data_IF_688493469522
#
_entry.id   IF_688493469522
#
_cell.length_a   1.000
_cell.length_b   1.000
_cell.length_c   1.000
_cell.angle_alpha   90.00
_cell.angle_beta   90.00
_cell.angle_gamma   90.00
#
_symmetry.space_group_name_H-M   'P 1'
#
loop_
_entity.id
_entity.type
_entity.pdbx_description
1 polymer ?
#
# COMPACT_ATOMS: atom_id res chain seq x y z
N UNK A 1 -9.39 -8.89 -29.21
CA UNK A 1 -8.35 -9.35 -27.99
C UNK A 1 -8.52 -8.33 -26.73
N UNK A 2 -9.48 -8.58 -25.46
CA UNK A 2 -10.20 -9.57 -25.17
C UNK A 2 -10.51 -9.21 -23.84
N UNK A 3 -11.83 -8.63 -23.64
CA UNK A 3 -12.27 -8.00 -22.47
C UNK A 3 -12.14 -9.01 -21.11
N UNK A 4 -11.58 -10.21 -21.14
CA UNK A 4 -11.72 -11.20 -19.83
C UNK A 4 -9.80 -10.84 -19.43
N UNK A 5 -8.98 -10.58 -20.28
CA UNK A 5 -7.59 -10.00 -20.09
C UNK A 5 -8.10 -8.62 -18.86
N UNK A 6 -8.85 -7.32 -19.25
CA UNK A 6 -8.51 -6.31 -18.50
C UNK A 6 -9.64 -6.52 -17.34
N UNK A 7 -10.94 -7.49 -17.48
CA UNK A 7 -11.57 -8.21 -16.25
C UNK A 7 -10.50 -8.79 -15.01
N UNK A 8 -9.29 -9.45 -15.35
CA UNK A 8 -8.28 -9.90 -14.84
C UNK A 8 -7.31 -8.89 -14.21
N UNK A 9 -7.10 -8.08 -15.08
CA UNK A 9 -6.31 -6.92 -14.34
C UNK A 9 -7.09 -6.10 -13.64
N UNK A 10 -8.35 -5.74 -14.04
CA UNK A 10 -9.46 -4.77 -13.11
C UNK A 10 -9.76 -5.42 -11.55
N UNK A 11 -9.82 -7.40 -11.19
CA UNK A 11 -10.23 -7.73 -10.47
C UNK A 11 -8.92 -7.66 -9.41
N UNK A 12 -7.19 -7.74 -10.11
CA UNK A 12 -5.96 -7.84 -9.49
C UNK A 12 -5.49 -7.03 -8.94
N UNK A 13 -5.90 -5.64 -9.54
CA UNK A 13 -5.50 -4.18 -9.15
C UNK A 13 -7.20 -3.85 -8.21
N UNK A 14 -8.18 -4.37 -8.17
CA UNK A 14 -9.17 -4.16 -7.29
C UNK A 14 -9.12 -4.83 -6.02
N UNK A 15 -8.03 -5.73 -6.06
CA UNK A 15 -8.57 -6.73 -4.76
C UNK A 15 -7.06 -6.29 -3.74
N UNK A 16 -6.07 -5.37 -4.69
CA UNK A 16 -4.81 -5.04 -3.79
C UNK A 16 -5.17 -3.62 -3.29
N UNK A 17 -5.60 -3.10 -3.90
CA UNK A 17 -6.62 -1.92 -3.32
C UNK A 17 -7.54 -2.12 -2.45
N UNK A 18 -7.57 -3.03 -1.95
CA UNK A 18 -8.45 -3.70 -0.74
C UNK A 18 -8.87 -1.87 0.46
N UNK A 19 -9.63 -1.17 0.40
CA UNK A 19 -9.85 -0.35 1.04
C UNK A 19 -9.87 -0.60 2.31
N UNK A 20 -9.17 -0.77 3.03
CA UNK A 20 -9.01 -0.62 4.42
C UNK A 20 -10.13 0.56 5.10
N UNK A 21 -11.08 -0.19 4.79
CA UNK A 21 -12.09 0.88 5.59
C UNK A 21 -11.56 0.89 6.93
N UNK A 22 -11.63 0.23 8.00
CA UNK A 22 -10.90 0.66 9.08
C UNK A 22 -10.00 1.50 9.52
N UNK A 23 -10.23 2.73 9.94
CA UNK A 23 -9.49 3.84 9.99
C UNK A 23 -7.92 3.90 10.37
N UNK A 24 -7.71 2.33 11.91
CA UNK A 24 -7.15 2.63 12.13
C UNK A 24 -5.45 1.76 11.58
N UNK A 25 -6.40 0.85 10.59
CA UNK A 25 -5.73 0.26 9.62
C UNK A 25 -4.96 1.12 8.53
N UNK A 26 -5.91 2.03 8.46
CA UNK A 26 -5.50 3.33 7.25
C UNK A 26 -4.46 3.80 7.63
N UNK A 27 -4.56 4.71 9.33
CA UNK A 27 -3.65 5.17 10.17
C UNK A 27 -2.21 4.92 9.88
N UNK A 28 -1.79 3.38 10.21
CA UNK A 28 -0.91 2.38 10.13
C UNK A 28 -0.45 2.09 8.70
N UNK A 29 -0.82 2.63 7.77
CA UNK A 29 -0.75 2.65 6.46
C UNK A 29 0.38 3.28 5.56
N UNK A 30 1.51 2.44 4.94
CA UNK A 30 1.93 3.57 3.94
C UNK A 30 1.38 3.44 2.29
N UNK A 31 0.76 4.13 1.62
CA UNK A 31 -0.08 4.01 0.21
C UNK A 31 1.35 4.36 -0.79
N UNK A 32 1.51 3.59 -1.26
CA UNK A 32 3.20 3.65 -2.53
C UNK A 32 2.12 3.59 -3.71
N UNK A 33 1.65 4.72 -5.09
CA UNK A 33 1.07 4.42 -5.87
C UNK A 33 2.28 3.49 -6.62
N UNK A 34 2.27 2.20 -7.31
CA UNK A 34 2.89 1.66 -8.70
C UNK A 34 2.40 1.96 -9.81
N UNK A 35 1.43 3.19 -9.66
CA UNK A 35 0.91 3.70 -11.04
C UNK A 35 0.82 2.50 -12.42
N UNK A 36 1.82 2.77 -13.37
CA UNK A 36 1.34 1.71 -14.82
C UNK A 36 1.85 0.70 -14.51
N UNK A 37 2.89 0.19 -13.58
CA UNK A 37 4.06 -1.14 -13.38
C UNK A 37 3.08 -2.20 -12.76
N UNK A 38 2.46 -3.13 -13.53
CA UNK A 38 1.65 -4.13 -12.90
C UNK A 38 3.11 -4.69 -11.77
N UNK A 39 2.20 -5.60 -10.95
CA UNK A 39 2.76 -6.63 -9.85
C UNK A 39 3.27 -7.56 -10.28
N UNK A 40 2.87 -8.20 -11.61
CA UNK A 40 3.10 -9.31 -11.90
C UNK A 40 4.17 -8.81 -13.14
N UNK A 41 4.20 -7.77 -13.70
CA UNK A 41 5.50 -7.33 -14.67
C UNK A 41 6.89 -7.73 -14.08
N UNK A 42 7.43 -8.61 -14.25
CA UNK A 42 8.80 -9.54 -13.90
C UNK A 42 10.15 -8.71 -15.30
N UNK A 43 9.73 -8.44 -16.15
CA UNK A 43 10.30 -7.57 -16.93
C UNK A 43 10.84 -6.01 -16.84
N UNK A 44 10.53 -5.50 -16.05
CA UNK A 44 10.25 -4.13 -15.38
C UNK A 44 12.24 -3.69 -16.06
N UNK A 45 12.33 -2.26 -16.59
CA UNK A 45 13.26 -1.88 -16.95
C UNK A 45 14.04 -1.21 -15.46
N UNK A 46 15.31 -1.20 -15.72
CA UNK A 46 16.18 -0.37 -14.77
C UNK A 46 15.60 0.95 -13.81
N UNK A 47 14.74 1.89 -15.25
CA UNK A 47 13.86 3.26 -14.67
C UNK A 47 12.87 3.00 -14.39
N UNK A 48 12.30 2.21 -14.56
CA UNK A 48 10.87 1.95 -13.76
C UNK A 48 10.66 1.44 -12.29
N UNK A 49 12.08 0.27 -12.26
CA UNK A 49 12.36 -0.37 -10.57
C UNK A 49 13.03 1.09 -10.01
N UNK A 50 13.70 1.75 -10.66
CA UNK A 50 14.19 2.93 -9.80
C UNK A 50 13.36 3.89 -9.08
N UNK A 51 12.15 4.22 -10.55
CA UNK A 51 11.48 5.15 -10.00
C UNK A 51 10.26 4.52 -9.36
N UNK A 52 9.98 3.22 -8.92
CA UNK A 52 9.14 2.65 -7.91
C UNK A 52 10.01 2.56 -6.28
N UNK A 53 11.54 2.01 -6.20
CA UNK A 53 12.03 2.46 -5.23
C UNK A 53 11.98 3.71 -4.41
N UNK A 54 12.03 5.18 -5.76
CA UNK A 54 11.78 6.75 -4.79
C UNK A 54 10.96 6.51 -4.21
N UNK A 55 9.40 6.63 -5.37
CA UNK A 55 8.23 6.66 -4.76
C UNK A 55 7.87 6.04 -3.46
N UNK A 56 8.29 4.62 -3.23
CA UNK A 56 8.18 3.46 -1.70
C UNK A 56 9.02 4.68 -0.54
N UNK A 57 10.48 5.04 -1.20
CA UNK A 57 11.40 6.34 0.22
C UNK A 57 10.81 7.29 -0.11
N UNK A 58 9.79 8.13 -0.78
CA UNK A 58 9.23 9.72 -0.59
C UNK A 58 7.87 9.59 -0.04
N UNK A 59 7.48 8.09 -0.30
CA UNK A 59 5.88 8.30 0.68
C UNK A 59 6.44 7.54 2.47
N UNK A 60 7.48 6.90 2.00
CA UNK A 60 7.60 6.38 3.78
C UNK A 60 8.24 7.46 4.22
N UNK A 61 8.82 8.60 3.77
CA UNK A 61 9.84 9.76 4.37
C UNK A 61 8.14 11.20 4.72
N UNK A 62 6.62 11.21 3.76
CA UNK A 62 5.52 11.63 3.84
C UNK A 62 5.03 11.01 5.11
N UNK A 63 4.93 10.26 5.21
CA UNK A 63 4.57 9.20 6.48
C UNK A 63 5.40 9.52 8.07
N UNK A 64 6.16 9.21 8.04
CA UNK A 64 7.18 9.06 9.08
C UNK A 64 7.04 10.92 9.33
N UNK A 65 7.36 11.78 8.25
CA UNK A 65 7.12 13.25 9.10
C UNK A 65 6.19 13.54 9.83
N UNK A 66 4.88 12.99 10.04
CA UNK A 66 3.78 13.43 10.77
C UNK A 66 3.33 12.03 12.11
N UNK A 67 3.78 11.04 11.56
CA UNK A 67 4.22 9.96 12.14
C UNK A 67 4.00 9.70 13.83
N UNK A 68 3.21 9.31 14.79
CA UNK A 68 3.25 9.71 16.29
C UNK A 68 2.37 8.08 16.30
N UNK A 69 3.27 7.38 17.27
CA UNK A 69 3.05 5.94 17.51
C UNK A 69 1.55 6.10 19.02
N UNK A 70 2.65 7.09 20.04
CA UNK A 70 1.89 7.32 20.75
C UNK A 70 0.24 7.73 20.46
N UNK A 71 -0.14 8.94 19.92
CA UNK A 71 -1.44 9.07 19.30
C UNK A 71 -1.76 8.00 18.84
N UNK A 72 -1.17 7.37 18.04
CA UNK A 72 -1.79 5.59 17.30
C UNK A 72 -2.50 5.28 18.53
N UNK A 73 -1.94 5.11 19.26
CA UNK A 73 -2.17 4.00 20.33
C UNK A 73 -3.53 4.70 21.35
N UNK A 74 -3.19 5.86 21.24
CA UNK A 74 -4.33 6.51 22.48
C UNK A 74 -5.96 6.33 21.50
N UNK A 75 -5.81 6.34 19.74
CA UNK A 75 -7.30 6.63 19.58
C UNK A 75 -7.57 5.43 18.84
N UNK A 76 -6.14 3.96 18.51
CA UNK A 76 -6.73 3.06 17.81
C UNK A 76 -6.69 1.45 19.07
N UNK A 77 -6.06 1.87 20.21
CA UNK A 77 -5.51 0.75 20.90
C UNK A 77 -4.08 -0.20 20.65
N UNK A 78 -3.84 -1.03 22.04
CA UNK A 78 -2.83 -1.58 22.09
C UNK A 78 -2.95 -2.71 20.81
N UNK A 79 -1.88 -2.98 20.44
CA UNK A 79 -1.49 -4.33 19.82
C UNK A 79 -2.58 -5.84 20.78
N UNK A 80 -3.26 -6.04 20.32
CA UNK A 80 -4.09 -7.28 20.59
C UNK A 80 -3.62 -8.48 21.46
N UNK A 81 -3.50 -8.14 23.14
CA UNK A 81 -2.84 -9.17 23.88
C UNK A 81 -4.03 -10.35 24.30
N UNK A 82 -3.83 -11.39 23.58
CA UNK A 82 -4.60 -12.96 23.82
C UNK A 82 -4.69 -12.71 25.62
N UNK A 83 -5.98 -12.62 26.36
CA UNK A 83 -5.98 -13.12 27.72
C UNK A 83 -5.39 -14.72 27.82
N UNK A 84 -4.70 -15.35 28.46
CA UNK A 84 -4.24 -16.80 28.85
C UNK A 84 -5.26 -17.34 29.64
#
# INVERSE_FOLDING_TARGET
>A
MSLGIAAIETLVSNQDNAYIDDPCTVRRTIFVPAHDVSPIDFDITAEQREALYQRGFQAGQKFLANWNYADYLADCGGPFTPSL
#
